data_IF_461759183085
#
_entry.id   IF_461759183085
#
_cell.length_a   1.000
_cell.length_b   1.000
_cell.length_c   1.000
_cell.angle_alpha   90.00
_cell.angle_beta   90.00
_cell.angle_gamma   90.00
#
_symmetry.space_group_name_H-M   'P 1'
#
loop_
_entity.id
_entity.type
_entity.pdbx_description
1 polymer ?
#
# COMPACT_ATOMS: atom_id res chain seq x y z
N UNK A 1 16.50 69.38 -41.26
CA UNK A 1 14.93 69.51 -42.01
C UNK A 1 13.97 69.57 -41.12
N UNK A 2 13.36 68.67 -40.75
CA UNK A 2 12.14 68.66 -39.57
C UNK A 2 12.21 69.56 -38.43
N UNK A 3 13.40 69.60 -37.79
CA UNK A 3 13.87 70.11 -36.76
C UNK A 3 14.21 71.84 -36.95
N UNK A 4 14.38 72.40 -38.17
CA UNK A 4 14.37 73.56 -38.54
C UNK A 4 12.64 73.99 -39.13
N UNK A 5 11.95 72.68 -39.28
CA UNK A 5 10.88 73.09 -40.14
C UNK A 5 9.79 73.24 -38.25
N UNK A 6 10.26 72.69 -37.64
CA UNK A 6 9.69 72.81 -36.05
C UNK A 6 9.98 74.74 -35.63
N UNK A 7 10.89 75.12 -36.11
CA UNK A 7 11.00 76.73 -35.79
C UNK A 7 10.12 77.64 -36.15
N UNK A 8 9.12 77.24 -37.05
CA UNK A 8 8.01 78.24 -37.43
C UNK A 8 6.75 77.73 -36.66
N UNK A 9 5.83 78.53 -36.53
CA UNK A 9 4.51 77.94 -36.14
C UNK A 9 3.51 77.63 -36.91
N UNK A 10 3.41 77.79 -37.81
CA UNK A 10 2.75 77.08 -39.38
C UNK A 10 3.68 76.85 -40.29
N UNK A 11 2.97 76.26 -41.20
CA UNK A 11 3.45 75.55 -42.64
C UNK A 11 3.28 76.86 -43.52
N UNK A 12 2.19 77.51 -43.83
CA UNK A 12 2.70 78.82 -43.88
C UNK A 12 4.07 79.75 -43.75
N UNK A 13 4.37 79.87 -42.60
CA UNK A 13 5.28 80.55 -42.09
C UNK A 13 6.64 79.69 -42.33
N UNK A 14 6.51 78.33 -42.54
CA UNK A 14 7.96 77.48 -43.20
C UNK A 14 7.86 77.56 -44.36
N UNK A 15 6.73 77.61 -45.22
CA UNK A 15 7.02 77.84 -46.14
C UNK A 15 7.98 79.23 -47.36
N UNK A 16 7.72 80.28 -46.71
CA UNK A 16 8.02 81.37 -46.51
C UNK A 16 9.51 81.46 -46.34
N UNK A 17 10.34 80.58 -45.65
CA UNK A 17 11.61 80.75 -45.33
C UNK A 17 12.02 79.05 -45.31
N UNK A 18 12.45 78.84 -47.04
CA UNK A 18 13.15 77.19 -47.06
C UNK A 18 14.17 77.44 -46.74
N UNK A 19 14.55 75.86 -46.41
CA UNK A 19 15.80 75.80 -45.88
C UNK A 19 16.96 76.19 -46.41
N UNK A 20 18.00 76.49 -46.22
CA UNK A 20 19.29 76.73 -46.99
C UNK A 20 20.27 75.90 -47.51
N UNK A 21 19.91 74.63 -47.39
CA UNK A 21 20.64 73.44 -48.01
C UNK A 21 19.26 72.87 -48.88
N UNK A 22 18.26 73.16 -49.21
CA UNK A 22 16.54 72.32 -49.95
C UNK A 22 16.52 73.65 -51.19
N UNK A 23 16.37 73.18 -52.33
CA UNK A 23 14.97 74.26 -53.46
C UNK A 23 13.48 74.49 -52.76
N UNK A 24 13.44 75.37 -53.22
CA UNK A 24 11.97 75.97 -52.54
C UNK A 24 10.81 74.64 -52.87
N UNK A 25 10.68 74.23 -54.08
CA UNK A 25 9.91 73.16 -54.53
C UNK A 25 10.14 71.69 -53.43
N UNK A 26 11.41 71.65 -52.97
CA UNK A 26 12.09 69.84 -51.89
C UNK A 26 11.67 70.63 -50.78
N UNK A 27 12.04 72.19 -50.55
CA UNK A 27 11.47 72.30 -49.11
C UNK A 27 9.73 72.60 -48.99
N UNK A 28 8.76 72.60 -49.96
CA UNK A 28 7.67 72.63 -50.54
C UNK A 28 6.83 71.23 -49.57
N UNK A 29 7.52 70.08 -50.61
CA UNK A 29 7.14 68.69 -50.18
C UNK A 29 7.51 68.37 -48.96
N UNK A 30 8.63 68.58 -48.53
CA UNK A 30 9.18 68.62 -47.00
C UNK A 30 8.18 68.95 -46.08
N UNK A 31 7.87 70.28 -46.15
CA UNK A 31 6.55 70.80 -45.39
C UNK A 31 5.71 69.99 -45.51
N UNK A 32 4.99 69.10 -47.26
CA UNK A 32 3.84 68.96 -46.87
C UNK A 32 4.02 67.46 -46.36
N UNK A 33 4.87 66.81 -45.95
CA UNK A 33 5.23 65.87 -45.53
C UNK A 33 5.29 65.40 -43.98
N UNK A 34 6.11 66.89 -43.37
CA UNK A 34 5.80 67.07 -41.84
C UNK A 34 4.76 67.43 -41.24
N UNK A 35 3.66 67.93 -42.53
CA UNK A 35 2.30 68.07 -42.13
C UNK A 35 1.36 67.14 -42.06
N UNK A 36 1.81 66.04 -42.78
CA UNK A 36 1.03 65.09 -42.97
C UNK A 36 0.62 64.01 -41.95
N UNK A 37 -0.71 63.29 -41.92
CA UNK A 37 -1.29 62.80 -40.66
C UNK A 37 -0.55 61.41 -40.43
N UNK A 38 0.04 60.83 -41.64
CA UNK A 38 0.95 59.34 -41.45
C UNK A 38 2.90 59.89 -40.45
N UNK A 39 2.60 61.31 -40.50
CA UNK A 39 4.02 61.27 -40.27
C UNK A 39 3.76 62.27 -38.69
N UNK A 40 2.13 62.83 -38.31
CA UNK A 40 1.44 63.26 -36.96
C UNK A 40 2.37 61.96 -36.21
N UNK A 41 1.40 60.83 -36.75
CA UNK A 41 1.09 59.46 -35.78
C UNK A 41 1.77 58.71 -35.89
N UNK A 42 3.18 58.75 -36.67
CA UNK A 42 4.69 57.81 -36.00
C UNK A 42 5.11 59.21 -35.21
N UNK A 43 4.48 60.49 -34.76
CA UNK A 43 5.11 61.01 -33.70
C UNK A 43 4.20 60.72 -32.90
N UNK A 44 3.02 60.55 -32.27
CA UNK A 44 1.97 59.89 -31.12
C UNK A 44 2.17 58.80 -30.62
N UNK A 45 3.90 57.68 -31.38
CA UNK A 45 4.29 56.75 -30.81
C UNK A 45 5.05 57.19 -29.70
N UNK A 46 5.44 58.44 -29.36
CA UNK A 46 6.14 59.09 -28.59
C UNK A 46 5.72 59.13 -26.84
N UNK A 47 4.59 59.11 -26.97
CA UNK A 47 3.70 58.76 -25.94
C UNK A 47 3.02 57.93 -25.13
N UNK A 48 3.41 56.30 -25.74
CA UNK A 48 3.42 54.86 -24.90
C UNK A 48 3.80 54.70 -23.15
N UNK A 49 3.03 54.78 -22.35
CA UNK A 49 3.81 54.75 -21.05
C UNK A 49 4.30 53.55 -21.09
N UNK A 50 5.56 53.66 -20.37
CA UNK A 50 6.35 52.27 -20.36
C UNK A 50 6.09 51.24 -19.91
N UNK A 51 4.86 51.62 -19.21
CA UNK A 51 4.57 49.98 -18.30
C UNK A 51 3.75 49.34 -19.88
N UNK A 52 2.67 50.31 -20.39
CA UNK A 52 1.98 49.47 -21.71
C UNK A 52 2.87 49.29 -22.27
N UNK A 53 3.92 49.81 -23.09
CA UNK A 53 4.67 49.05 -24.25
C UNK A 53 5.81 47.65 -23.34
N UNK A 54 5.90 47.67 -22.39
CA UNK A 54 6.47 46.04 -21.79
C UNK A 54 5.37 45.30 -21.97
N UNK A 55 3.85 45.50 -21.41
CA UNK A 55 2.70 44.72 -21.38
C UNK A 55 2.40 43.93 -22.68
N UNK A 56 2.18 45.13 -24.12
CA UNK A 56 2.44 45.20 -24.86
C UNK A 56 3.38 44.04 -26.21
N UNK A 57 4.71 44.11 -25.43
CA UNK A 57 5.98 43.23 -26.21
C UNK A 57 5.81 41.95 -25.23
N UNK A 58 5.07 41.38 -24.18
CA UNK A 58 5.23 40.55 -23.34
C UNK A 58 3.93 39.84 -23.39
N UNK A 59 2.72 40.07 -24.06
CA UNK A 59 1.74 39.40 -24.05
C UNK A 59 1.72 38.52 -25.29
N UNK A 60 0.91 38.16 -25.82
CA UNK A 60 0.16 37.26 -27.04
C UNK A 60 -1.15 38.07 -27.42
N UNK A 61 -1.38 37.94 -28.98
CA UNK A 61 -2.95 38.68 -29.02
C UNK A 61 -3.92 38.31 -28.03
N UNK A 62 -4.12 37.40 -27.37
CA UNK A 62 -5.25 37.01 -26.16
C UNK A 62 -5.16 37.86 -25.21
N UNK A 63 -3.84 38.19 -24.45
CA UNK A 63 -3.67 39.44 -23.39
C UNK A 63 -2.90 37.88 -22.36
N UNK A 64 -2.56 37.19 -23.15
CA UNK A 64 -1.72 35.92 -22.18
C UNK A 64 0.19 36.57 -21.61
N UNK A 65 0.13 36.47 -20.87
CA UNK A 65 1.47 36.60 -20.45
C UNK A 65 2.94 35.15 -21.21
N UNK A 66 3.64 35.57 -21.96
CA UNK A 66 4.74 34.88 -22.26
C UNK A 66 5.43 34.16 -21.20
N UNK A 67 5.55 34.75 -19.92
CA UNK A 67 5.85 33.94 -18.88
C UNK A 67 5.60 34.17 -17.78
N UNK A 68 5.43 33.72 -16.40
CA UNK A 68 5.30 33.93 -14.91
C UNK A 68 6.27 35.44 -15.01
N UNK A 69 7.60 35.13 -15.10
CA UNK A 69 8.87 36.04 -15.05
C UNK A 69 8.49 37.76 -15.51
N UNK A 70 7.43 37.44 -17.08
CA UNK A 70 7.32 38.71 -17.46
C UNK A 70 6.18 39.38 -16.77
N UNK A 71 5.37 38.50 -16.30
CA UNK A 71 3.92 39.12 -15.73
C UNK A 71 4.47 40.02 -14.11
N UNK A 72 5.77 38.86 -13.37
CA UNK A 72 5.96 39.60 -12.56
C UNK A 72 6.95 41.08 -12.24
N UNK A 73 8.04 40.85 -13.28
CA UNK A 73 8.55 42.43 -14.24
C UNK A 73 7.41 43.55 -14.09
N UNK A 74 5.93 43.10 -14.98
CA UNK A 74 5.04 43.87 -15.24
C UNK A 74 4.73 44.50 -13.80
N UNK A 75 3.87 43.84 -13.18
CA UNK A 75 3.51 44.21 -11.91
C UNK A 75 4.89 45.12 -10.62
N UNK A 76 5.71 44.70 -11.02
CA UNK A 76 7.08 45.73 -10.74
C UNK A 76 6.84 47.23 -11.08
N UNK A 77 6.48 47.00 -13.24
CA UNK A 77 6.72 48.30 -13.09
C UNK A 77 5.50 49.36 -12.81
N UNK A 78 4.18 48.55 -12.96
CA UNK A 78 2.79 48.56 -12.59
C UNK A 78 3.00 49.41 -11.25
N UNK A 79 3.56 48.91 -10.57
CA UNK A 79 3.76 49.37 -8.33
C UNK A 79 4.56 50.91 -8.26
N UNK A 80 5.74 50.61 -9.37
CA UNK A 80 6.73 51.76 -9.41
C UNK A 80 6.22 52.77 -10.47
N UNK A 81 5.50 52.88 -11.27
CA UNK A 81 3.97 53.98 -11.86
C UNK A 81 3.30 54.67 -10.55
N UNK A 82 2.83 53.35 -9.99
CA UNK A 82 1.80 54.08 -8.76
C UNK A 82 2.40 54.94 -8.20
N UNK A 83 3.32 54.84 -7.74
CA UNK A 83 4.60 55.16 -6.70
C UNK A 83 4.90 56.73 -6.78
N UNK A 84 5.19 56.80 -8.01
CA UNK A 84 5.74 57.56 -8.83
C UNK A 84 4.29 58.99 -9.19
N UNK A 85 3.44 58.83 -9.26
CA UNK A 85 2.31 59.31 -9.37
C UNK A 85 1.57 60.04 -8.36
N UNK A 86 1.81 58.97 -7.36
CA UNK A 86 1.69 59.64 -5.49
C UNK A 86 2.71 60.56 -5.11
N UNK A 87 3.89 60.51 -5.77
CA UNK A 87 5.06 61.38 -5.24
C UNK A 87 5.40 63.13 -6.32
N UNK A 88 4.11 62.85 -7.45
CA UNK A 88 4.37 63.58 -8.57
C UNK A 88 5.36 64.17 -9.16
N UNK A 89 6.17 62.68 -9.36
CA UNK A 89 7.67 62.87 -10.55
C UNK A 89 7.09 62.34 -11.86
N UNK A 90 7.63 62.78 -12.83
CA UNK A 90 7.36 62.45 -14.45
C UNK A 90 8.84 61.54 -14.63
N UNK A 91 8.71 60.06 -15.09
CA UNK A 91 10.18 59.52 -14.96
C UNK A 91 10.01 59.22 -16.41
N UNK A 92 11.29 59.18 -17.13
CA UNK A 92 11.73 58.37 -18.43
C UNK A 92 11.26 57.01 -18.37
N UNK A 93 11.34 56.20 -19.77
CA UNK A 93 11.26 55.05 -20.31
C UNK A 93 12.16 54.27 -19.80
N UNK A 94 13.64 54.67 -19.70
CA UNK A 94 14.81 54.70 -19.46
C UNK A 94 15.22 54.40 -17.67
N UNK A 95 14.66 55.51 -16.90
CA UNK A 95 14.43 55.10 -16.04
C UNK A 95 13.67 54.26 -15.26
N UNK A 96 12.44 53.81 -15.76
CA UNK A 96 11.73 52.90 -15.24
C UNK A 96 12.24 51.92 -15.54
N UNK A 97 12.92 51.26 -16.71
CA UNK A 97 13.74 50.10 -16.80
C UNK A 97 14.81 49.78 -15.93
N UNK A 98 15.80 50.63 -15.97
CA UNK A 98 17.06 50.75 -15.12
C UNK A 98 16.83 50.33 -13.68
N UNK A 99 15.60 50.79 -13.08
CA UNK A 99 15.57 51.00 -11.89
C UNK A 99 14.64 49.45 -11.52
N UNK A 100 13.90 48.79 -12.42
CA UNK A 100 13.46 47.38 -12.34
C UNK A 100 14.30 46.17 -12.47
N UNK A 101 14.98 46.30 -13.81
CA UNK A 101 15.74 45.39 -14.16
C UNK A 101 17.07 45.91 -13.72
N UNK A 102 17.15 46.55 -13.07
CA UNK A 102 19.14 46.77 -12.90
C UNK A 102 19.56 47.46 -13.77
N UNK A 103 20.55 48.59 -12.86
CA UNK A 103 22.02 49.04 -13.96
C UNK A 103 22.50 47.98 -13.92
N UNK A 104 22.83 47.53 -15.57
CA UNK A 104 23.53 46.22 -15.12
C UNK A 104 24.94 46.55 -16.51
N UNK A 105 25.77 47.42 -15.76
CA UNK A 105 26.95 48.10 -16.47
C UNK A 105 28.41 47.57 -16.41
N UNK A 106 29.09 47.06 -17.84
CA UNK A 106 31.09 47.15 -17.88
C UNK A 106 31.04 46.98 -19.10
N UNK A 107 32.36 47.59 -19.31
CA UNK A 107 33.06 47.94 -21.09
C UNK A 107 32.95 46.44 -21.49
N UNK A 108 32.66 45.76 -22.60
CA UNK A 108 33.08 44.49 -22.89
C UNK A 108 33.64 45.00 -24.68
N UNK A 109 35.36 44.64 -24.52
CA UNK A 109 35.67 45.48 -25.65
C UNK A 109 35.08 44.49 -27.42
N UNK A 110 34.37 45.27 -27.97
CA UNK A 110 33.99 45.15 -29.21
C UNK A 110 32.38 45.53 -29.06
N UNK A 111 31.47 45.05 -27.71
CA UNK A 111 29.79 45.57 -27.78
C UNK A 111 29.82 46.43 -26.60
N UNK A 112 30.57 47.03 -26.41
CA UNK A 112 29.96 48.76 -25.48
C UNK A 112 30.06 48.59 -24.23
N UNK A 113 29.32 48.60 -23.83
CA UNK A 113 28.74 48.60 -22.00
C UNK A 113 27.26 47.32 -21.89
N UNK A 114 28.05 46.28 -21.93
CA UNK A 114 27.24 44.96 -21.60
C UNK A 114 27.46 44.21 -19.80
N UNK A 115 26.88 43.26 -19.29
CA UNK A 115 27.28 42.70 -18.23
C UNK A 115 28.04 41.45 -18.53
N UNK A 116 29.00 41.14 -17.82
CA UNK A 116 29.77 40.04 -17.40
C UNK A 116 28.76 39.28 -16.44
N UNK A 117 28.38 37.62 -17.47
CA UNK A 117 28.27 37.10 -16.06
C UNK A 117 29.05 36.56 -15.59
N UNK A 118 28.86 35.62 -14.77
CA UNK A 118 29.88 35.07 -13.46
C UNK A 118 30.81 34.41 -14.13
N UNK A 119 32.13 33.89 -13.85
CA UNK A 119 32.53 32.91 -14.58
C UNK A 119 32.14 31.30 -14.13
N UNK A 120 32.49 31.03 -15.31
CA UNK A 120 31.79 29.77 -15.34
C UNK A 120 32.25 28.37 -14.22
N UNK A 121 33.61 28.80 -13.07
CA UNK A 121 34.18 27.97 -12.15
C UNK A 121 33.18 28.21 -11.20
N UNK A 122 32.18 29.07 -10.81
CA UNK A 122 31.53 29.32 -9.92
C UNK A 122 30.39 28.84 -9.76
N UNK A 123 29.54 28.63 -10.88
CA UNK A 123 29.02 27.79 -11.04
C UNK A 123 29.09 26.08 -10.73
N UNK A 124 29.89 25.52 -11.09
CA UNK A 124 30.04 24.21 -11.03
C UNK A 124 30.31 23.72 -9.83
N UNK A 125 31.16 24.27 -9.02
CA UNK A 125 31.24 24.44 -7.73
C UNK A 125 29.77 24.14 -6.59
N UNK A 126 28.52 25.40 -7.07
CA UNK A 126 27.38 24.74 -6.05
C UNK A 126 26.57 23.73 -7.03
N UNK A 127 26.38 23.31 -8.36
CA UNK A 127 26.37 22.29 -9.08
C UNK A 127 26.35 20.95 -8.20
N UNK A 128 28.04 21.21 -7.77
CA UNK A 128 28.40 19.72 -7.02
C UNK A 128 27.76 19.39 -6.04
N UNK A 129 27.81 20.69 -5.10
CA UNK A 129 27.57 20.51 -3.94
C UNK A 129 26.04 20.20 -3.17
N UNK A 130 25.29 21.17 -4.24
CA UNK A 130 23.76 20.61 -4.62
C UNK A 130 23.82 19.08 -5.05
N UNK A 131 24.11 18.59 -6.03
CA UNK A 131 24.30 17.10 -6.38
C UNK A 131 24.45 16.17 -5.27
N UNK A 132 25.43 16.38 -4.37
CA UNK A 132 26.19 15.37 -3.18
C UNK A 132 24.73 15.87 -2.23
N UNK A 133 24.47 16.95 -1.49
CA UNK A 133 23.02 16.95 -0.89
C UNK A 133 21.59 16.22 -1.22
N UNK A 134 21.41 16.26 -2.76
CA UNK A 134 20.71 15.29 -2.93
C UNK A 134 21.02 13.86 -3.01
N UNK A 135 22.21 13.65 -2.95
CA UNK A 135 22.36 12.23 -2.61
C UNK A 135 22.58 11.89 -1.45
N UNK A 136 22.96 12.67 -0.70
CA UNK A 136 22.77 12.38 0.77
C UNK A 136 20.91 12.26 1.13
N UNK A 137 20.24 12.78 0.91
CA UNK A 137 18.82 13.18 1.07
C UNK A 137 18.06 11.80 0.43
N UNK A 138 18.32 11.22 -0.48
CA UNK A 138 18.20 9.93 -0.72
C UNK A 138 18.33 9.19 -0.35
N UNK A 139 19.72 8.07 0.49
CA UNK A 139 20.27 7.65 1.10
C UNK A 139 19.59 7.62 2.56
N UNK A 140 19.52 8.67 2.96
CA UNK A 140 18.18 8.99 4.89
C UNK A 140 17.45 8.72 3.76
N UNK A 141 16.61 8.92 2.91
CA UNK A 141 15.19 8.43 2.65
C UNK A 141 14.82 7.00 2.77
N UNK A 142 16.16 6.58 1.60
CA UNK A 142 15.95 5.16 1.42
C UNK A 142 16.14 4.47 3.02
N UNK A 143 17.23 4.61 4.23
CA UNK A 143 17.26 4.09 5.29
C UNK A 143 15.88 4.11 6.14
N UNK A 144 15.23 5.29 6.29
CA UNK A 144 13.87 5.62 6.35
C UNK A 144 12.97 4.23 5.83
N UNK A 145 12.93 4.19 4.50
CA UNK A 145 11.62 3.38 3.96
C UNK A 145 12.21 2.34 4.17
N UNK A 146 13.79 1.68 4.54
CA UNK A 146 14.25 0.39 5.21
C UNK A 146 14.00 0.35 6.62
N UNK A 147 13.61 1.28 6.91
CA UNK A 147 13.41 0.89 8.59
C UNK A 147 11.64 0.71 8.81
N UNK A 148 11.58 1.31 8.08
CA UNK A 148 9.66 1.21 8.26
C UNK A 148 9.30 0.20 7.42
N UNK A 149 10.05 -0.41 6.42
CA UNK A 149 9.56 -2.01 6.08
C UNK A 149 9.82 -3.08 6.96
N UNK A 150 10.70 -2.87 7.59
CA UNK A 150 11.06 -3.92 8.63
C UNK A 150 9.99 -3.58 10.21
N UNK A 151 9.87 -2.81 10.20
CA UNK A 151 8.67 -2.27 11.53
C UNK A 151 7.41 -3.36 10.56
N UNK A 152 6.72 -2.88 9.43
CA UNK A 152 5.64 -3.82 9.21
C UNK A 152 5.85 -4.85 8.80
N UNK A 153 6.85 -5.54 8.58
CA UNK A 153 7.49 -6.79 8.29
C UNK A 153 7.11 -7.86 10.18
N UNK A 154 7.99 -6.82 10.49
CA UNK A 154 7.39 -7.25 12.14
C UNK A 154 6.34 -7.28 12.61
N UNK A 155 5.62 -6.32 12.30
CA UNK A 155 3.97 -6.23 13.01
C UNK A 155 3.41 -7.38 12.02
N UNK A 156 3.27 -7.61 10.64
CA UNK A 156 3.06 -8.39 9.82
C UNK A 156 2.83 -10.08 10.66
N UNK A 157 4.34 -10.00 11.18
CA UNK A 157 4.94 -11.62 11.56
C UNK A 157 4.09 -11.93 12.91
N UNK A 158 4.12 -10.68 13.66
CA UNK A 158 3.47 -10.44 15.09
C UNK A 158 1.69 -10.96 15.17
N UNK A 159 1.02 -10.33 14.23
CA UNK A 159 -0.24 -10.43 13.80
C UNK A 159 -0.01 -11.93 13.03
N UNK A 160 0.22 -12.57 12.20
CA UNK A 160 0.18 -14.11 12.08
C UNK A 160 0.75 -15.02 13.01
N UNK A 161 1.66 -14.89 13.78
CA UNK A 161 2.02 -15.73 15.40
C UNK A 161 0.50 -15.83 15.99
N UNK A 162 0.76 -14.34 16.15
CA UNK A 162 -1.42 -13.91 17.40
C UNK A 162 -2.29 -15.04 16.21
N UNK A 163 -2.30 -15.24 15.39
CA UNK A 163 -3.49 -15.64 14.71
C UNK A 163 -3.19 -17.22 14.72
N UNK A 164 -1.82 -17.72 14.35
CA UNK A 164 -1.43 -19.32 14.50
C UNK A 164 -1.61 -19.55 15.87
N UNK A 165 -1.12 -18.83 16.97
CA UNK A 165 -1.57 -19.52 18.48
C UNK A 165 -3.26 -19.47 18.49
N UNK A 166 -4.13 -18.55 18.11
CA UNK A 166 -5.35 -19.00 18.24
C UNK A 166 -5.83 -20.07 17.15
N UNK A 167 -5.55 -20.49 16.28
CA UNK A 167 -5.70 -21.62 15.74
C UNK A 167 -5.47 -22.68 16.39
N UNK A 168 -4.06 -22.66 16.94
CA UNK A 168 -4.10 -23.69 17.90
C UNK A 168 -4.46 -24.13 18.77
N UNK A 169 -5.12 -23.04 19.36
CA UNK A 169 -5.78 -23.25 20.70
C UNK A 169 -7.24 -23.82 20.49
N UNK A 170 -7.52 -23.47 19.34
CA UNK A 170 -8.48 -23.62 18.70
C UNK A 170 -8.94 -25.21 18.35
N UNK A 171 -8.13 -25.80 17.92
CA UNK A 171 -8.11 -27.12 17.49
C UNK A 171 -7.60 -28.40 18.37
N UNK A 172 -6.76 -27.50 19.19
CA UNK A 172 -6.82 -28.36 20.91
C UNK A 172 -7.67 -28.40 21.34
N UNK A 173 -8.84 -27.15 21.46
CA UNK A 173 -10.08 -27.84 21.80
C UNK A 173 -10.75 -28.78 20.93
N UNK A 174 -10.99 -28.74 19.76
CA UNK A 174 -11.39 -29.68 18.71
C UNK A 174 -10.96 -31.37 18.95
N UNK A 175 -9.90 -31.74 19.13
CA UNK A 175 -9.14 -32.74 19.43
C UNK A 175 -9.24 -33.15 20.66
N UNK A 176 -9.21 -32.62 21.93
CA UNK A 176 -10.20 -32.70 23.09
C UNK A 176 -11.12 -32.97 23.50
N UNK A 177 -12.23 -32.39 22.33
CA UNK A 177 -13.63 -32.61 22.30
C UNK A 177 -13.66 -34.29 21.58
N UNK A 178 -13.21 -34.57 20.94
CA UNK A 178 -13.15 -35.86 19.96
C UNK A 178 -12.47 -36.56 20.64
N UNK A 179 -11.40 -36.35 21.53
CA UNK A 179 -10.89 -37.34 22.44
C UNK A 179 -12.17 -37.68 23.51
N UNK A 180 -12.36 -37.13 23.89
CA UNK A 180 -13.43 -37.24 25.03
C UNK A 180 -14.50 -38.30 24.81
N UNK A 181 -15.38 -37.94 23.12
CA UNK A 181 -16.30 -38.47 22.31
C UNK A 181 -15.94 -40.10 22.09
N UNK A 182 -14.43 -40.09 21.76
CA UNK A 182 -13.88 -41.41 21.84
C UNK A 182 -13.99 -42.32 22.56
N UNK A 183 -13.20 -41.78 23.15
CA UNK A 183 -12.90 -42.32 25.18
C UNK A 183 -14.41 -42.99 25.61
N UNK A 184 -15.62 -42.37 25.56
CA UNK A 184 -17.12 -42.34 25.96
C UNK A 184 -17.52 -43.56 25.40
N UNK A 185 -17.28 -43.21 23.73
CA UNK A 185 -17.82 -44.74 23.08
C UNK A 185 -16.80 -46.10 23.20
N UNK A 186 -15.65 -45.71 23.16
CA UNK A 186 -14.65 -46.99 23.39
C UNK A 186 -15.61 -47.90 24.67
N UNK A 187 -15.50 -46.60 26.02
CA UNK A 187 -16.42 -47.18 27.06
C UNK A 187 -17.50 -47.85 27.08
N UNK A 188 -18.14 -47.59 26.12
CA UNK A 188 -19.65 -47.94 25.64
C UNK A 188 -19.69 -49.31 25.13
N UNK A 189 -18.72 -49.63 24.70
CA UNK A 189 -18.14 -50.52 23.64
C UNK A 189 -18.03 -52.05 24.35
N UNK A 190 -16.92 -51.94 24.94
CA UNK A 190 -16.33 -52.53 26.26
C UNK A 190 -17.27 -53.23 27.32
N UNK A 191 -18.14 -51.99 27.86
CA UNK A 191 -19.32 -52.36 28.14
C UNK A 191 -19.97 -53.37 27.78
N UNK A 192 -21.12 -53.31 26.63
CA UNK A 192 -21.67 -53.93 25.86
C UNK A 192 -20.52 -55.74 25.47
N UNK A 193 -19.56 -55.62 25.23
CA UNK A 193 -19.07 -56.98 25.13
C UNK A 193 -18.62 -57.42 26.70
N UNK A 194 -18.10 -56.90 27.27
CA UNK A 194 -18.42 -57.37 28.86
C UNK A 194 -19.75 -57.51 28.98
N UNK A 195 -21.15 -57.28 28.67
CA UNK A 195 -22.37 -58.06 28.75
C UNK A 195 -22.77 -59.52 27.90
N UNK A 196 -22.23 -59.16 26.46
CA UNK A 196 -22.14 -60.18 26.41
C UNK A 196 -21.48 -61.38 26.31
N UNK A 197 -19.66 -61.10 27.19
CA UNK A 197 -19.19 -62.38 27.82
C UNK A 197 -19.92 -62.95 28.95
N UNK A 198 -20.59 -62.27 29.50
CA UNK A 198 -21.14 -62.65 31.18
C UNK A 198 -22.43 -63.28 30.66
N UNK A 199 -23.32 -62.80 29.27
CA UNK A 199 -24.26 -63.17 29.31
C UNK A 199 -23.79 -64.80 28.57
N UNK A 200 -22.93 -64.96 27.57
CA UNK A 200 -22.23 -66.32 27.38
C UNK A 200 -21.90 -67.54 28.27
N UNK A 201 -21.16 -66.81 29.19
CA UNK A 201 -20.76 -67.79 30.28
C UNK A 201 -22.07 -68.08 31.48
N UNK A 202 -22.97 -67.46 31.88
CA UNK A 202 -24.03 -67.24 32.18
C UNK A 202 -24.92 -69.07 31.64
N UNK A 203 -25.08 -68.43 30.02
CA UNK A 203 -25.89 -69.82 29.15
C UNK A 203 -24.76 -70.99 29.37
N UNK A 204 -23.48 -71.19 29.46
CA UNK A 204 -22.23 -72.00 28.92
C UNK A 204 -22.75 -72.43 30.88
N UNK A 205 -22.46 -71.78 31.55
CA UNK A 205 -22.29 -72.49 32.76
C UNK A 205 -24.00 -73.24 33.00
N UNK A 206 -24.39 -72.95 32.59
CA UNK A 206 -26.69 -73.79 32.91
C UNK A 206 -26.23 -74.95 32.01
N UNK A 207 -25.67 -75.04 30.81
CA UNK A 207 -25.39 -75.85 30.08
C UNK A 207 -24.12 -76.83 31.26
N UNK A 208 -23.35 -76.72 31.71
CA UNK A 208 -22.74 -77.68 32.01
C UNK A 208 -23.31 -78.13 33.75
N UNK A 209 -23.79 -77.35 33.93
CA UNK A 209 -24.36 -77.72 35.35
C UNK A 209 -26.04 -78.94 35.04
N UNK A 210 -26.09 -78.39 34.06
CA UNK A 210 -27.42 -79.51 33.16
C UNK A 210 -26.41 -80.88 32.84
N UNK A 211 -24.93 -80.83 32.32
CA UNK A 211 -24.57 -81.72 32.26
C UNK A 211 -24.16 -82.92 33.66
N UNK A 212 -23.65 -82.13 34.00
CA UNK A 212 -23.02 -82.68 35.31
C UNK A 212 -24.08 -83.14 36.01
N UNK A 213 -25.28 -82.41 35.98
CA UNK A 213 -26.64 -83.23 36.41
C UNK A 213 -27.17 -84.36 35.81
N UNK A 214 -27.49 -84.62 34.73
CA UNK A 214 -27.11 -85.47 33.98
C UNK A 214 -26.62 -87.07 33.77
N UNK A 215 -25.11 -86.62 34.16
CA UNK A 215 -24.08 -87.51 34.44
C UNK A 215 -24.11 -88.50 35.81
N UNK A 216 -24.95 -87.46 37.09
CA UNK A 216 -25.18 -87.86 38.56
C UNK A 216 -26.38 -88.54 37.94
N UNK A 217 -27.34 -88.16 37.98
CA UNK A 217 -28.10 -89.02 37.56
C UNK A 217 -27.80 -90.42 37.00
N UNK A 218 -27.46 -90.41 35.85
CA UNK A 218 -26.73 -91.22 35.01
C UNK A 218 -26.03 -92.64 35.66
N UNK A 219 -25.01 -91.69 36.85
CA UNK A 219 -23.89 -92.97 37.73
C UNK A 219 -24.78 -93.19 38.46
N UNK A 220 -26.05 -92.04 39.28
CA UNK A 220 -26.62 -92.73 40.19
C UNK A 220 -27.58 -94.01 40.03
N UNK A 221 -28.34 -94.33 38.65
CA UNK A 221 -29.01 -94.91 38.11
C UNK A 221 -27.83 -96.44 38.17
N UNK A 222 -26.83 -96.16 37.51
CA UNK A 222 -26.18 -97.15 37.09
C UNK A 222 -25.34 -97.65 38.77
N UNK A 223 -25.41 -97.33 39.74
CA UNK A 223 -24.72 -97.46 40.91
C UNK A 223 -26.33 -98.52 41.72
N UNK A 224 -27.34 -98.48 41.58
CA UNK A 224 -28.83 -98.97 42.13
C UNK A 224 -28.66 -100.48 41.28
N UNK A 225 -28.20 -99.82 39.95
CA UNK A 225 -28.47 -101.49 38.99
C UNK A 225 -27.50 -102.50 39.61
N UNK A 226 -26.08 -102.45 39.42
CA UNK A 226 -25.26 -102.99 40.20
C UNK A 226 -25.98 -103.28 41.32
N UNK A 227 -26.10 -102.17 42.57
CA UNK A 227 -26.76 -102.92 43.93
C UNK A 227 -27.74 -104.14 44.06
N UNK A 228 -28.99 -103.50 42.92
CA UNK A 228 -29.66 -104.40 43.02
C UNK A 228 -29.02 -106.02 41.93
N UNK A 229 -27.99 -105.76 41.72
CA UNK A 229 -27.57 -107.05 40.92
C UNK A 229 -26.89 -107.46 41.92
N UNK A 230 -25.99 -107.17 42.57
CA UNK A 230 -25.65 -107.44 43.88
C UNK A 230 -26.34 -108.72 44.91
N UNK A 231 -27.30 -107.83 45.54
CA UNK A 231 -28.46 -108.21 45.80
C UNK A 231 -29.25 -109.38 45.56
N UNK A 232 -29.29 -109.64 44.04
CA UNK A 232 -30.36 -110.60 43.53
C UNK A 232 -29.03 -111.65 43.21
N UNK A 233 -27.47 -111.54 43.57
CA UNK A 233 -26.21 -112.57 43.17
C UNK A 233 -26.49 -113.17 44.60
N UNK A 234 -26.40 -112.74 45.33
CA UNK A 234 -26.48 -112.91 47.28
C UNK A 234 -27.67 -113.37 47.41
N UNK A 235 -28.54 -113.23 46.98
CA UNK A 235 -29.89 -113.77 47.40
C UNK A 235 -29.67 -115.73 46.74
N UNK A 236 -29.51 -115.76 45.28
CA UNK A 236 -29.07 -116.88 44.74
C UNK A 236 -28.05 -117.86 45.47
N UNK A 237 -27.34 -117.32 45.62
CA UNK A 237 -25.97 -118.11 46.85
C UNK A 237 -26.50 -118.20 48.02
N UNK A 238 -27.05 -117.72 48.87
CA UNK A 238 -27.92 -117.94 50.14
C UNK A 238 -28.58 -118.91 49.79
N UNK A 239 -29.71 -118.97 48.78
CA UNK A 239 -30.81 -119.90 48.26
C UNK A 239 -30.06 -121.13 48.17
N UNK A 240 -28.67 -121.18 46.61
CA UNK A 240 -28.34 -122.77 47.05
C UNK A 240 -27.53 -123.02 48.09
N UNK A 241 -27.02 -122.11 48.53
CA UNK A 241 -26.13 -122.87 50.12
C UNK A 241 -27.37 -123.30 50.92
N UNK A 242 -28.43 -122.69 51.02
CA UNK A 242 -29.34 -123.36 51.93
C UNK A 242 -30.35 -124.85 51.38
N UNK A 243 -30.04 -125.00 49.83
CA UNK A 243 -30.30 -126.28 49.64
C UNK A 243 -29.79 -127.18 49.74
N UNK A 244 -28.13 -127.03 49.83
CA UNK A 244 -26.66 -127.81 49.63
C UNK A 244 -26.92 -128.05 51.28
N UNK A 245 -26.88 -127.06 52.14
CA UNK A 245 -26.56 -127.35 53.45
C UNK A 245 -27.99 -128.54 53.98
N UNK A 246 -29.18 -128.22 53.29
CA UNK A 246 -30.32 -129.71 53.38
C UNK A 246 -30.26 -130.89 52.74
N UNK A 247 -29.07 -130.74 51.82
CA UNK A 247 -28.68 -131.71 51.31
C UNK A 247 -27.47 -133.00 51.71
N UNK A 248 -26.57 -132.01 52.62
CA UNK A 248 -25.66 -132.48 53.31
C UNK A 248 -25.80 -132.50 54.62
N UNK A 249 -26.56 -131.34 55.31
CA UNK A 249 -26.51 -131.37 57.24
C UNK A 249 -27.03 -132.30 57.60
N UNK A 250 -28.38 -133.38 57.01
CA UNK A 250 -28.99 -134.20 57.13
C UNK A 250 -28.11 -135.45 57.61
N UNK A 251 -27.20 -135.43 58.41
CA UNK A 251 -26.02 -136.53 59.44
C UNK A 251 -26.52 -136.38 60.70
N UNK A 252 -27.10 -136.60 61.13
CA UNK A 252 -27.13 -136.99 62.72
C UNK A 252 -26.26 -138.09 63.17
N UNK A 253 -24.78 -137.78 63.42
CA UNK A 253 -24.22 -138.61 64.88
C UNK A 253 -23.57 -137.88 65.57
#
# INVERSE_FOLDING_TARGET
MHAYFKKFPSEEAALLKPHPDTTEEQWKELCDLFTSEAFMKNQESGNINPVELYKKNYTNKDGIWTSEGAREIYERMDAFQRQCDLEGKTYTEIEVYSEILGKKSGYVRGLGRAVKPPPSSTLTIQSSDLQHQLAKARDEIEAMRAAREKDLQEFTKKQAEMEATLRDHREEQRVEQERIRLEQEERMKREQERMRIEHKERIQLKQERMRKEQERLRAEISKELEKKMSSVMEKKMSDMSKRLFSQFGGSKR
#
